data_IF_186443565862
#
_entry.id   IF_186443565862
#
_cell.length_a   1.000
_cell.length_b   1.000
_cell.length_c   1.000
_cell.angle_alpha   90.00
_cell.angle_beta   90.00
_cell.angle_gamma   90.00
#
_symmetry.space_group_name_H-M   'P 1'
#
loop_
_entity.id
_entity.type
_entity.pdbx_description
1 polymer ?
#
# COMPACT_ATOMS: atom_id res chain seq x y z
N UNK A 1 34.23 56.35 16.71
CA UNK A 1 35.29 55.28 16.98
C UNK A 1 34.98 53.91 15.75
N UNK A 2 35.57 54.05 14.66
CA UNK A 2 34.87 52.87 13.56
C UNK A 2 35.76 51.81 13.50
N UNK A 3 35.05 50.71 13.84
CA UNK A 3 35.93 49.31 13.84
C UNK A 3 35.15 48.99 12.39
N UNK A 4 36.06 48.50 11.42
CA UNK A 4 36.25 47.98 10.52
C UNK A 4 35.75 46.90 10.01
N UNK A 5 34.98 46.03 9.02
CA UNK A 5 34.77 44.72 8.80
C UNK A 5 35.94 44.40 7.71
N UNK A 6 36.83 44.03 8.16
CA UNK A 6 37.51 42.69 7.43
C UNK A 6 38.72 41.98 8.07
N UNK A 7 38.40 41.38 8.61
CA UNK A 7 38.89 40.00 8.65
C UNK A 7 37.87 38.79 9.44
N UNK A 8 37.35 37.99 8.43
CA UNK A 8 36.68 36.36 8.62
C UNK A 8 36.52 35.95 7.30
N UNK A 9 37.94 35.74 6.38
CA UNK A 9 37.43 34.83 5.67
C UNK A 9 38.92 34.19 4.94
N UNK A 10 39.34 33.89 6.18
CA UNK A 10 40.54 32.68 5.39
C UNK A 10 40.60 31.26 6.43
N UNK A 11 40.08 30.01 6.05
CA UNK A 11 40.62 28.81 7.40
C UNK A 11 38.90 27.69 7.31
N UNK A 12 38.17 27.55 5.79
CA UNK A 12 38.10 26.37 5.59
C UNK A 12 37.93 25.81 4.02
N UNK A 13 39.33 25.92 3.67
CA UNK A 13 39.83 24.52 2.59
C UNK A 13 40.60 23.67 3.18
N UNK A 14 40.33 22.59 4.47
CA UNK A 14 41.76 21.39 4.22
C UNK A 14 40.67 20.42 5.10
N UNK A 15 39.69 19.79 4.33
CA UNK A 15 39.38 18.82 5.19
C UNK A 15 38.31 17.43 4.07
N UNK A 16 38.18 17.31 2.62
CA UNK A 16 37.58 16.67 1.56
C UNK A 16 38.49 16.35 0.68
N UNK A 17 39.88 15.95 1.18
CA UNK A 17 40.75 15.49 0.34
C UNK A 17 41.19 14.19 1.21
N UNK A 18 40.71 13.04 1.73
CA UNK A 18 41.44 12.01 2.69
C UNK A 18 40.54 11.07 2.80
N UNK A 19 39.31 10.52 1.46
CA UNK A 19 38.76 9.31 1.82
C UNK A 19 38.78 9.25 -0.11
N UNK A 20 39.69 9.72 -1.12
CA UNK A 20 39.77 8.78 -2.38
C UNK A 20 40.92 7.92 -2.60
N UNK A 21 41.55 7.26 -1.50
CA UNK A 21 42.70 6.61 -1.93
C UNK A 21 42.65 5.07 -1.34
N UNK A 22 41.44 4.37 -2.16
CA UNK A 22 41.05 2.51 -1.71
C UNK A 22 40.19 2.05 -2.30
N UNK A 23 39.70 2.81 -3.80
CA UNK A 23 38.72 2.07 -4.70
C UNK A 23 39.17 2.04 -5.83
N UNK A 24 39.60 0.57 -6.22
CA UNK A 24 40.25 0.22 -7.23
C UNK A 24 39.69 0.64 -8.41
N UNK A 25 40.23 0.54 -10.00
CA UNK A 25 39.31 1.22 -11.07
C UNK A 25 38.40 0.56 -11.12
N UNK A 26 37.04 0.49 -11.07
CA UNK A 26 35.78 -0.02 -11.06
C UNK A 26 34.76 0.09 -10.47
N UNK A 27 35.08 0.18 -8.93
CA UNK A 27 34.14 0.23 -8.18
C UNK A 27 32.88 1.76 -7.78
N UNK A 28 31.93 1.95 -8.59
CA UNK A 28 31.04 2.62 -8.21
C UNK A 28 30.75 2.93 -7.23
N UNK A 29 30.38 3.91 -6.31
CA UNK A 29 30.34 4.17 -4.66
C UNK A 29 28.86 3.52 -4.80
N UNK A 30 28.66 2.91 -3.30
CA UNK A 30 27.28 2.42 -3.07
C UNK A 30 26.08 3.50 -3.44
N UNK A 31 25.98 4.93 -3.05
CA UNK A 31 25.73 5.89 -3.47
C UNK A 31 24.89 6.19 -5.19
N UNK A 32 26.17 5.60 -5.96
CA UNK A 32 25.99 6.41 -7.45
C UNK A 32 24.97 4.59 -7.99
N UNK A 33 24.38 3.62 -7.43
CA UNK A 33 23.83 3.24 -7.83
C UNK A 33 22.27 3.91 -8.45
N UNK A 34 21.93 3.64 -9.65
CA UNK A 34 20.54 4.18 -10.04
C UNK A 34 19.78 2.88 -9.21
N UNK A 35 18.58 3.25 -9.14
CA UNK A 35 17.15 2.33 -8.94
C UNK A 35 17.43 1.44 -9.71
N UNK A 36 16.83 0.68 -9.54
CA UNK A 36 16.72 -0.50 -10.44
C UNK A 36 14.99 -0.37 -10.76
N UNK A 37 14.33 0.82 -10.48
CA UNK A 37 12.59 0.96 -11.43
C UNK A 37 12.76 2.68 -11.39
N UNK A 38 11.90 3.06 -12.32
CA UNK A 38 11.49 3.89 -12.56
C UNK A 38 10.23 4.98 -11.93
N UNK A 39 9.90 5.93 -11.89
CA UNK A 39 9.07 6.50 -11.13
C UNK A 39 8.07 7.34 -12.34
N UNK A 40 6.54 7.33 -12.44
CA UNK A 40 6.33 7.46 -13.25
C UNK A 40 4.77 8.40 -12.65
N UNK A 41 4.66 9.47 -12.49
CA UNK A 41 3.68 10.25 -12.20
C UNK A 41 2.31 10.62 -13.02
N UNK A 42 1.37 10.21 -13.48
CA UNK A 42 0.33 10.37 -14.53
C UNK A 42 -0.58 11.09 -13.38
N UNK A 43 -1.40 12.38 -14.24
CA UNK A 43 -2.30 13.34 -13.95
C UNK A 43 -3.58 12.58 -14.78
N UNK A 44 -4.42 11.33 -14.64
CA UNK A 44 -5.38 10.23 -15.14
C UNK A 44 -6.48 11.39 -14.82
N UNK A 45 -7.66 11.52 -15.89
CA UNK A 45 -9.10 12.48 -15.46
C UNK A 45 -10.02 11.48 -16.09
N UNK A 46 -11.31 10.67 -15.32
CA UNK A 46 -12.32 10.29 -16.05
C UNK A 46 -13.39 11.46 -16.35
N UNK A 47 -13.12 11.69 -17.29
CA UNK A 47 -13.93 12.41 -17.97
C UNK A 47 -15.73 12.19 -18.11
N UNK A 48 -16.27 10.96 -17.74
CA UNK A 48 -17.39 10.46 -17.61
C UNK A 48 -18.24 10.87 -16.33
N UNK A 49 -17.14 10.64 -15.05
CA UNK A 49 -17.58 11.26 -13.94
C UNK A 49 -16.87 12.83 -13.38
N UNK A 50 -16.15 13.44 -14.12
CA UNK A 50 -15.87 14.42 -13.70
C UNK A 50 -14.62 14.58 -13.03
N UNK A 51 -13.87 13.30 -12.60
CA UNK A 51 -13.28 13.20 -11.62
C UNK A 51 -11.66 12.67 -11.71
N UNK A 52 -10.50 13.14 -11.39
CA UNK A 52 -9.29 12.92 -11.48
C UNK A 52 -8.98 11.84 -10.72
N UNK A 53 -8.44 11.33 -11.63
CA UNK A 53 -7.09 9.95 -10.79
C UNK A 53 -6.26 9.95 -11.09
N UNK A 54 -5.03 10.83 -10.16
CA UNK A 54 -4.09 10.74 -10.33
C UNK A 54 -3.05 9.83 -9.69
N UNK A 55 -1.76 8.83 -10.83
CA UNK A 55 -1.79 7.42 -9.98
C UNK A 55 -0.11 8.12 -10.06
N UNK A 56 0.31 7.15 -9.23
CA UNK A 56 2.29 7.09 -9.06
C UNK A 56 2.69 5.35 -9.60
N UNK A 57 3.55 5.14 -10.66
CA UNK A 57 3.44 3.96 -11.06
C UNK A 57 5.15 3.75 -10.74
N UNK A 58 5.68 3.31 -9.92
CA UNK A 58 6.68 2.19 -9.83
C UNK A 58 7.44 1.08 -10.88
N UNK A 59 7.98 1.27 -11.56
CA UNK A 59 8.36 0.45 -12.72
C UNK A 59 9.40 0.15 -12.82
N UNK A 60 9.48 -1.69 -12.62
CA UNK A 60 10.90 -2.05 -12.59
C UNK A 60 11.59 -1.80 -14.41
N UNK A 61 12.55 -1.72 -14.29
CA UNK A 61 13.46 -1.31 -15.49
C UNK A 61 13.93 -2.55 -16.42
N UNK A 62 13.69 -3.98 -16.03
CA UNK A 62 13.49 -4.74 -16.81
C UNK A 62 12.17 -4.65 -17.17
N UNK A 63 11.42 -4.47 -16.74
CA UNK A 63 10.00 -4.14 -17.61
C UNK A 63 9.84 -4.10 -18.64
N UNK A 64 9.79 -4.82 -20.07
CA UNK A 64 9.60 -4.97 -21.59
C UNK A 64 8.22 -5.48 -22.15
N UNK A 65 8.11 -4.90 -23.38
CA UNK A 65 6.82 -5.80 -24.00
C UNK A 65 7.29 -7.07 -24.03
N UNK A 66 8.56 -8.08 -24.16
CA UNK A 66 8.79 -9.15 -23.88
C UNK A 66 8.52 -9.91 -22.85
N UNK A 67 8.72 -8.80 -21.67
CA UNK A 67 8.79 -9.68 -20.49
C UNK A 67 8.03 -8.52 -19.30
N UNK A 68 6.89 -8.61 -19.48
CA UNK A 68 6.25 -7.65 -18.61
C UNK A 68 6.14 -8.15 -16.92
N UNK A 69 5.69 -7.03 -16.45
CA UNK A 69 6.04 -7.05 -15.04
C UNK A 69 4.47 -7.18 -14.22
N UNK A 70 4.48 -7.98 -13.50
CA UNK A 70 3.09 -8.25 -12.64
C UNK A 70 2.78 -7.21 -12.29
N UNK A 71 1.72 -6.59 -11.51
CA UNK A 71 1.47 -5.03 -11.46
C UNK A 71 -0.07 -5.14 -9.79
N UNK A 72 0.99 -4.47 -9.25
CA UNK A 72 0.32 -4.75 -7.76
C UNK A 72 -0.54 -3.29 -7.79
N UNK A 73 -1.66 -3.26 -7.55
CA UNK A 73 -2.32 -1.59 -7.79
C UNK A 73 -2.95 -1.35 -6.40
N UNK A 74 -2.44 0.18 -5.79
CA UNK A 74 -1.98 -0.06 -4.34
C UNK A 74 -3.13 0.69 -4.12
N UNK A 75 -4.25 0.91 -3.03
CA UNK A 75 -5.02 2.20 -2.44
C UNK A 75 -4.43 2.15 -1.41
N UNK A 76 -4.90 3.90 -0.77
CA UNK A 76 -4.39 4.63 0.32
C UNK A 76 -5.50 4.34 1.41
N UNK A 77 -5.28 4.25 2.70
CA UNK A 77 -6.22 4.89 3.37
C UNK A 77 -6.84 5.77 3.38
N UNK A 78 -7.81 6.13 4.22
CA UNK A 78 -8.41 7.66 4.34
C UNK A 78 -7.61 8.52 5.07
N UNK A 79 -7.40 9.83 3.91
CA UNK A 79 -5.98 11.37 4.54
C UNK A 79 -5.23 10.63 3.84
N UNK A 80 -4.32 9.74 3.45
CA UNK A 80 -3.25 9.06 2.29
C UNK A 80 -2.94 9.86 1.20
N UNK A 81 -2.66 9.13 0.13
CA UNK A 81 -2.18 9.80 -1.23
C UNK A 81 -1.20 8.97 -2.00
N UNK A 82 -1.23 9.07 -4.06
CA UNK A 82 -0.80 8.18 -4.48
C UNK A 82 1.05 8.18 -4.02
N UNK A 83 1.20 9.05 -3.05
CA UNK A 83 2.69 9.55 -2.63
C UNK A 83 3.25 8.85 -1.78
N UNK A 84 2.19 8.22 -0.77
CA UNK A 84 2.06 7.60 0.70
C UNK A 84 2.71 6.10 0.21
N UNK A 85 2.90 5.36 1.19
CA UNK A 85 3.65 3.82 1.37
C UNK A 85 4.61 3.64 0.47
N UNK A 86 5.61 4.58 0.06
CA UNK A 86 6.87 4.39 -0.54
C UNK A 86 7.71 3.31 -0.17
N UNK A 87 7.82 2.82 0.71
CA UNK A 87 8.42 1.92 1.33
C UNK A 87 8.08 -0.02 0.59
N UNK A 88 6.55 0.80 0.19
CA UNK A 88 6.04 -0.72 -0.05
C UNK A 88 6.75 -0.74 -1.65
N UNK A 89 5.73 0.30 -2.51
CA UNK A 89 6.16 0.50 -3.71
C UNK A 89 7.61 0.50 -4.64
N UNK A 90 8.52 1.28 -3.67
CA UNK A 90 10.18 0.77 -4.34
C UNK A 90 10.56 -0.39 -3.95
N UNK A 91 10.00 -0.86 -3.16
CA UNK A 91 10.60 -2.34 -2.91
C UNK A 91 10.03 -3.14 -3.72
N UNK A 92 8.58 -3.63 -4.34
CA UNK A 92 8.30 -4.14 -4.95
C UNK A 92 8.81 -3.64 -6.38
N UNK A 93 8.79 -2.82 -6.83
CA UNK A 93 9.53 -2.57 -7.96
C UNK A 93 11.04 -2.65 -8.06
N UNK A 94 11.37 -2.81 -7.21
CA UNK A 94 12.97 -3.50 -6.59
C UNK A 94 13.41 -4.85 -7.07
N UNK A 95 11.88 -5.92 -6.52
CA UNK A 95 11.61 -7.16 -7.18
C UNK A 95 10.84 -7.35 -8.38
N UNK A 96 11.21 -6.64 -9.19
CA UNK A 96 10.60 -6.85 -10.53
C UNK A 96 8.75 -6.94 -10.67
N UNK A 97 8.49 -6.61 -9.45
CA UNK A 97 6.91 -6.33 -9.41
C UNK A 97 6.14 -4.57 -10.15
N UNK A 98 6.17 -4.60 -10.78
CA UNK A 98 5.69 -2.98 -10.68
C UNK A 98 4.19 -2.55 -9.77
N UNK A 99 4.79 -1.44 -9.35
CA UNK A 99 3.43 -0.72 -8.33
C UNK A 99 2.58 0.54 -8.40
N UNK A 100 1.49 0.49 -9.00
CA UNK A 100 0.39 1.79 -9.23
C UNK A 100 -0.28 1.64 -8.05
N UNK A 101 0.17 3.14 -7.74
CA UNK A 101 -0.37 3.56 -6.27
C UNK A 101 -1.70 4.89 -6.73
N UNK A 102 -2.80 4.57 -6.47
CA UNK A 102 -4.01 5.34 -6.86
C UNK A 102 -4.17 6.45 -5.54
N UNK A 103 -4.37 8.12 -5.98
CA UNK A 103 -5.20 8.95 -5.63
C UNK A 103 -6.44 8.98 -5.39
N UNK A 104 -7.34 8.51 -4.82
CA UNK A 104 -8.74 8.86 -4.41
C UNK A 104 -9.11 10.05 -3.90
N UNK A 105 -9.55 11.17 -4.45
CA UNK A 105 -9.76 12.80 -4.55
C UNK A 105 -10.21 12.91 -3.67
N UNK A 106 -11.46 11.97 -3.46
CA UNK A 106 -12.72 12.16 -2.24
C UNK A 106 -12.18 11.84 -1.00
N UNK A 107 -11.14 10.82 -0.55
CA UNK A 107 -10.84 10.71 0.62
C UNK A 107 -9.21 10.43 0.70
N UNK A 108 -8.56 11.47 -0.16
CA UNK A 108 -7.28 12.02 0.24
C UNK A 108 -6.92 12.85 1.16
N UNK A 109 -5.30 13.40 1.16
CA UNK A 109 -5.00 14.28 2.04
C UNK A 109 -5.61 15.44 2.12
N UNK A 110 -6.39 15.96 1.10
CA UNK A 110 -7.37 17.09 1.54
C UNK A 110 -8.33 16.85 2.66
N UNK A 111 -8.65 15.89 3.26
CA UNK A 111 -9.44 15.52 4.18
C UNK A 111 -8.60 16.34 5.47
N UNK A 112 -7.52 16.98 5.44
CA UNK A 112 -6.41 17.39 6.70
C UNK A 112 -6.62 18.67 6.46
N UNK A 113 -6.69 19.18 4.99
CA UNK A 113 -6.28 20.56 4.87
C UNK A 113 -7.60 21.18 5.23
N UNK A 114 -6.97 22.77 5.67
CA UNK A 114 -8.84 23.06 6.17
C UNK A 114 -8.39 23.56 8.20
N UNK A 115 -8.03 25.00 8.79
CA UNK A 115 -7.82 24.99 10.11
C UNK A 115 -8.86 24.75 10.94
N UNK A 116 -9.85 24.26 10.84
CA UNK A 116 -10.96 23.94 12.22
C UNK A 116 -11.13 22.58 12.12
N UNK A 117 -10.52 21.84 13.71
CA UNK A 117 -10.95 21.15 14.28
C UNK A 117 -11.95 20.25 13.69
N UNK A 118 -13.23 21.31 14.37
CA UNK A 118 -14.66 20.74 14.21
C UNK A 118 -15.36 20.01 12.78
N UNK A 119 -14.62 20.93 11.80
CA UNK A 119 -14.96 20.69 10.49
C UNK A 119 -14.15 19.06 9.77
N UNK A 120 -13.15 18.84 10.50
CA UNK A 120 -12.32 17.69 10.55
C UNK A 120 -13.24 16.65 10.56
N UNK A 121 -13.67 15.92 11.40
CA UNK A 121 -14.71 15.31 12.13
C UNK A 121 -15.72 15.06 10.92
N UNK A 122 -16.26 15.91 9.99
CA UNK A 122 -17.49 16.06 9.11
C UNK A 122 -16.81 15.36 8.08
N UNK A 123 -15.45 15.99 7.50
CA UNK A 123 -14.60 15.73 5.91
C UNK A 123 -14.12 14.41 6.37
N UNK A 124 -13.70 13.68 7.35
CA UNK A 124 -13.74 12.21 7.57
C UNK A 124 -15.20 11.41 7.43
N UNK A 125 -16.21 11.90 7.78
CA UNK A 125 -17.51 11.09 7.66
C UNK A 125 -17.90 10.95 5.96
N UNK A 126 -17.56 12.49 5.76
CA UNK A 126 -17.59 12.33 3.66
C UNK A 126 -16.58 11.20 3.28
N UNK A 127 -15.80 11.61 4.09
CA UNK A 127 -14.69 11.29 2.79
C UNK A 127 -14.94 9.19 2.86
N UNK A 128 -15.94 8.72 4.53
CA UNK A 128 -15.88 7.40 4.40
C UNK A 128 -17.51 7.26 3.89
N UNK A 129 -18.26 7.93 3.57
CA UNK A 129 -19.44 7.68 2.66
C UNK A 129 -19.68 6.43 1.89
N UNK A 130 -21.17 6.15 1.47
CA UNK A 130 -20.46 4.83 0.59
C UNK A 130 -20.26 5.00 -1.06
N UNK A 131 -20.93 6.44 -1.51
CA UNK A 131 -20.32 7.33 -2.29
C UNK A 131 -18.82 7.06 -2.71
N UNK A 132 -18.34 7.83 -1.94
CA UNK A 132 -16.63 7.27 -2.48
C UNK A 132 -16.00 6.03 -1.85
N UNK A 133 -16.93 5.27 -1.59
CA UNK A 133 -16.15 3.64 -1.40
C UNK A 133 -16.35 3.41 -2.67
N UNK A 134 -17.74 3.49 -3.35
CA UNK A 134 -17.59 2.78 -4.99
C UNK A 134 -17.17 3.85 -5.95
N UNK A 135 -17.02 4.98 -5.72
CA UNK A 135 -15.97 6.19 -6.79
C UNK A 135 -14.55 5.61 -6.59
N UNK A 136 -13.90 4.86 -5.25
CA UNK A 136 -12.49 4.30 -5.21
C UNK A 136 -12.49 3.17 -6.13
N UNK A 137 -13.31 2.36 -6.33
CA UNK A 137 -13.28 1.37 -6.81
C UNK A 137 -13.46 1.43 -8.64
N UNK A 138 -14.26 2.43 -8.50
CA UNK A 138 -14.56 2.93 -10.30
C UNK A 138 -12.90 3.58 -10.80
N UNK A 139 -12.36 4.34 -9.48
CA UNK A 139 -10.76 4.92 -9.78
C UNK A 139 -9.92 3.69 -10.43
N UNK A 140 -9.94 2.22 -9.57
CA UNK A 140 -9.17 1.09 -9.44
C UNK A 140 -9.73 0.97 -11.06
N UNK A 141 -10.64 0.99 -11.10
CA UNK A 141 -10.79 0.11 -11.92
C UNK A 141 -10.49 1.01 -14.25
N UNK A 142 -10.70 2.34 -13.64
CA UNK A 142 -10.42 3.47 -14.41
C UNK A 142 -8.78 3.73 -14.54
N UNK A 143 -8.60 3.49 -13.79
CA UNK A 143 -6.63 3.20 -13.67
C UNK A 143 -5.96 2.45 -14.62
N UNK A 144 -6.64 1.07 -14.37
CA UNK A 144 -6.42 0.24 -15.42
C UNK A 144 -6.47 0.30 -17.06
N UNK A 145 -7.72 0.33 -17.12
CA UNK A 145 -8.94 0.64 -18.36
C UNK A 145 -7.94 1.64 -19.04
N UNK A 146 -7.30 2.80 -18.63
CA UNK A 146 -6.32 3.39 -19.13
C UNK A 146 -4.94 3.57 -19.39
N UNK A 147 -4.50 2.64 -18.25
CA UNK A 147 -2.90 2.16 -18.09
C UNK A 147 -2.41 0.87 -19.27
N UNK A 148 -3.64 -0.17 -19.21
CA UNK A 148 -3.20 -1.28 -19.63
C UNK A 148 -3.69 -1.54 -21.18
N UNK A 149 -4.02 -0.61 -21.77
CA UNK A 149 -3.93 -0.79 -23.52
C UNK A 149 -3.03 0.10 -23.92
N UNK A 150 -2.49 0.86 -23.44
CA UNK A 150 -1.38 2.01 -23.69
C UNK A 150 -0.18 1.39 -23.56
N UNK A 151 1.05 2.24 -24.46
CA UNK A 151 2.11 1.93 -24.46
C UNK A 151 3.02 1.01 -22.74
N UNK A 152 2.43 2.01 -22.07
CA UNK A 152 3.19 1.41 -20.28
C UNK A 152 2.42 0.38 -20.43
N UNK A 153 1.57 0.37 -20.71
CA UNK A 153 0.69 -1.32 -20.49
C UNK A 153 1.10 -2.27 -20.91
N UNK A 154 2.09 -1.88 -22.06
CA UNK A 154 2.86 -3.31 -23.25
C UNK A 154 4.04 -4.04 -21.58
N UNK A 155 4.07 -2.72 -21.10
CA UNK A 155 5.30 -3.45 -20.01
C UNK A 155 4.85 -4.00 -18.55
N UNK A 156 3.49 -4.03 -18.58
CA UNK A 156 2.75 -4.51 -17.42
C UNK A 156 2.10 -5.68 -17.45
N UNK A 157 2.09 -7.07 -17.19
CA UNK A 157 1.19 -8.29 -17.18
C UNK A 157 -0.14 -8.21 -16.79
N UNK A 158 -1.43 -7.96 -17.21
CA UNK A 158 -2.68 -7.89 -17.29
C UNK A 158 -3.46 -8.98 -16.81
N UNK A 159 -2.79 -10.36 -16.84
CA UNK A 159 -2.82 -11.37 -16.11
C UNK A 159 -2.73 -11.48 -15.09
N UNK A 160 -1.71 -10.57 -14.43
CA UNK A 160 -1.22 -10.85 -12.95
C UNK A 160 -1.07 -9.98 -11.98
N UNK A 161 -2.11 -9.26 -12.21
CA UNK A 161 -2.94 -8.33 -11.04
C UNK A 161 -2.63 -7.93 -9.77
N UNK A 162 -2.49 -7.92 -8.97
CA UNK A 162 -3.35 -7.96 -7.14
C UNK A 162 -3.47 -6.56 -6.49
N UNK A 163 -4.35 -6.11 -5.84
CA UNK A 163 -4.92 -5.58 -5.62
C UNK A 163 -4.57 -5.44 -4.12
N UNK A 164 -3.96 -4.34 -3.72
CA UNK A 164 -3.17 -4.07 -1.97
C UNK A 164 -3.78 -2.83 -2.04
N UNK A 165 -3.80 -2.92 -0.60
CA UNK A 165 -4.09 -1.64 0.43
C UNK A 165 -4.31 -1.65 1.62
N UNK A 166 -4.50 -0.33 2.35
CA UNK A 166 -4.15 -0.04 3.67
C UNK A 166 -5.43 0.35 4.20
N UNK A 167 -6.23 0.15 5.71
CA UNK A 167 -6.99 0.81 6.20
C UNK A 167 -8.24 1.06 4.86
N UNK A 168 -9.01 2.05 4.83
CA UNK A 168 -10.12 1.97 3.87
C UNK A 168 -9.78 1.64 2.69
N UNK A 169 -8.15 2.18 2.53
CA UNK A 169 -7.67 1.04 1.04
C UNK A 169 -7.70 -0.53 0.93
N UNK A 170 -7.87 -0.73 2.08
CA UNK A 170 -7.89 -2.02 2.28
C UNK A 170 -9.36 -3.15 2.23
N UNK A 171 -10.42 -2.17 2.15
CA UNK A 171 -11.67 -2.04 2.02
C UNK A 171 -11.59 -1.96 0.48
N UNK A 172 -11.20 -0.68 -0.20
CA UNK A 172 -11.38 -1.12 -1.85
C UNK A 172 -10.67 -2.43 -2.21
N UNK A 173 -9.86 -2.78 -1.80
CA UNK A 173 -8.99 -3.83 -2.08
C UNK A 173 -9.83 -5.25 -2.06
N UNK A 174 -10.77 -5.35 -0.91
CA UNK A 174 -11.72 -6.66 -1.04
C UNK A 174 -12.81 -6.11 -2.26
N UNK A 175 -13.69 -4.97 -1.99
CA UNK A 175 -14.18 -4.60 -2.93
C UNK A 175 -13.73 -4.83 -4.59
N UNK A 176 -13.01 -4.88 -4.92
CA UNK A 176 -12.32 -5.08 -6.36
C UNK A 176 -12.02 -6.69 -6.45
N UNK A 177 -11.62 -7.41 -5.26
CA UNK A 177 -11.43 -8.68 -4.72
C UNK A 177 -12.73 -9.21 -4.90
N UNK A 178 -14.03 -8.84 -5.02
CA UNK A 178 -15.14 -9.91 -4.72
C UNK A 178 -15.81 -9.73 -3.70
N UNK A 179 -15.79 -8.75 -2.70
CA UNK A 179 -17.06 -8.49 -1.73
C UNK A 179 -17.88 -8.29 -2.16
N UNK A 180 -18.65 -8.63 -1.77
CA UNK A 180 -20.35 -8.49 -2.08
C UNK A 180 -21.31 -7.37 -1.15
N UNK A 181 -21.59 -6.25 -1.27
CA UNK A 181 -22.01 -5.66 -0.22
C UNK A 181 -23.42 -5.35 -0.66
N UNK A 182 -24.42 -5.77 0.10
CA UNK A 182 -26.23 -5.01 0.25
C UNK A 182 -26.87 -4.13 0.81
N UNK A 183 -26.87 -3.46 0.25
CA UNK A 183 -27.29 -1.83 0.30
C UNK A 183 -28.89 -1.83 -0.09
N UNK A 184 -29.89 -1.58 0.51
CA UNK A 184 -31.39 -1.13 0.64
C UNK A 184 -32.09 -2.41 -0.27
N UNK A 185 -31.46 -3.30 -0.14
CA UNK A 185 -31.85 -4.67 -1.04
C UNK A 185 -31.46 -4.70 -2.27
N UNK A 186 -30.41 -4.15 -2.60
CA UNK A 186 -29.27 -4.26 -4.33
C UNK A 186 -27.49 -4.80 -3.37
N UNK A 187 -27.85 -5.69 -4.08
CA UNK A 187 -26.13 -6.29 -4.17
C UNK A 187 -25.50 -5.07 -4.55
N UNK A 188 -24.05 -4.58 -4.31
CA UNK A 188 -23.08 -3.83 -5.10
C UNK A 188 -21.88 -4.41 -5.50
N UNK A 189 -22.12 -5.79 -6.60
CA UNK A 189 -21.43 -6.32 -7.15
C UNK A 189 -20.06 -4.95 -7.98
N UNK A 190 -18.73 -4.95 -7.07
CA UNK A 190 -17.71 -4.13 -7.35
C UNK A 190 -16.11 -5.50 -7.90
N UNK A 191 -16.66 -6.24 -8.08
CA UNK A 191 -15.26 -7.09 -8.18
C UNK A 191 -15.11 -6.50 -9.72
N UNK A 192 -13.77 -6.29 -9.90
CA UNK A 192 -12.76 -6.19 -11.45
C UNK A 192 -12.33 -7.94 -11.52
N UNK A 193 -12.69 -8.85 -12.43
CA UNK A 193 -12.63 -10.02 -12.42
C UNK A 193 -10.70 -10.17 -13.06
N UNK A 194 -9.82 -8.87 -12.80
CA UNK A 194 -8.30 -8.58 -13.47
C UNK A 194 -7.51 -9.02 -12.22
N UNK A 195 -8.13 -8.89 -11.05
CA UNK A 195 -7.50 -9.10 -9.97
C UNK A 195 -7.48 -10.50 -9.81
N UNK A 196 -6.19 -11.06 -9.50
CA UNK A 196 -5.88 -12.28 -9.44
C UNK A 196 -5.40 -12.88 -7.65
N UNK A 197 -5.24 -11.60 -7.00
CA UNK A 197 -4.55 -12.15 -5.65
C UNK A 197 -5.02 -10.48 -4.85
N UNK A 198 -4.76 -10.51 -3.87
CA UNK A 198 -5.54 -9.46 -2.41
C UNK A 198 -4.27 -9.15 -1.92
N UNK A 199 -3.88 -8.03 -1.33
CA UNK A 199 -2.71 -7.76 -0.29
C UNK A 199 -3.57 -6.61 0.66
N UNK A 200 -4.12 -6.92 1.82
CA UNK A 200 -4.77 -6.29 2.90
C UNK A 200 -4.41 -6.03 4.03
N UNK A 201 -4.06 -4.86 4.07
CA UNK A 201 -3.11 -3.97 5.19
C UNK A 201 -4.48 -3.24 6.63
N UNK A 202 -4.36 -3.66 7.24
CA UNK A 202 -5.08 -3.28 8.89
C UNK A 202 -7.13 -2.66 8.25
N UNK A 203 -7.51 -4.11 7.39
CA UNK A 203 -8.54 -3.82 6.80
C UNK A 203 -9.87 -3.69 8.01
N UNK A 204 -10.29 -2.31 8.42
CA UNK A 204 -11.58 -1.78 9.29
C UNK A 204 -12.87 -2.84 8.72
N UNK A 205 -13.38 -3.00 9.82
CA UNK A 205 -14.87 -3.97 9.28
C UNK A 205 -15.72 -3.37 8.18
N UNK A 206 -16.20 -3.78 7.43
CA UNK A 206 -17.90 -2.68 6.53
C UNK A 206 -18.71 -2.51 7.82
N UNK A 207 -18.57 -1.10 7.58
CA UNK A 207 -19.49 -0.61 9.35
C UNK A 207 -20.93 -0.53 8.90
N UNK A 208 -21.63 -0.92 9.39
CA UNK A 208 -23.04 -1.07 9.50
C UNK A 208 -23.40 -2.49 8.87
N UNK A 209 -22.63 -3.30 8.69
CA UNK A 209 -23.17 -4.97 8.00
C UNK A 209 -22.75 -5.19 9.43
N UNK A 210 -23.73 -6.25 9.61
CA UNK A 210 -23.96 -7.30 11.04
C UNK A 210 -23.16 -8.70 10.71
N UNK A 211 -22.86 -8.86 9.32
CA UNK A 211 -22.07 -10.49 9.24
C UNK A 211 -20.91 -10.32 8.09
N UNK A 212 -19.80 -10.48 8.34
CA UNK A 212 -19.13 -9.88 7.73
C UNK A 212 -18.61 -11.08 6.76
N UNK A 213 -19.15 -12.28 7.11
CA UNK A 213 -19.42 -13.75 6.09
C UNK A 213 -20.04 -13.59 5.04
N UNK A 214 -20.98 -12.56 5.31
CA UNK A 214 -22.66 -12.73 3.94
C UNK A 214 -21.48 -12.11 2.84
N UNK A 215 -20.33 -10.95 3.28
CA UNK A 215 -19.85 -9.69 2.58
C UNK A 215 -18.63 -10.59 2.15
N UNK A 216 -17.77 -11.36 2.44
CA UNK A 216 -16.62 -11.75 2.51
C UNK A 216 -16.47 -13.34 1.68
N UNK A 217 -17.32 -14.33 2.28
CA UNK A 217 -17.31 -15.37 1.40
C UNK A 217 -16.66 -15.50 0.17
N UNK A 218 -17.45 -14.51 -0.88
CA UNK A 218 -17.35 -14.49 -2.56
C UNK A 218 -15.94 -13.55 -2.90
N UNK A 219 -15.17 -13.51 -2.00
CA UNK A 219 -13.50 -13.42 -1.87
C UNK A 219 -12.99 -14.98 -1.94
N UNK A 220 -12.43 -15.16 -3.78
CA UNK A 220 -12.04 -16.55 -3.77
C UNK A 220 -10.64 -16.53 -4.12
N UNK A 221 -10.18 -15.36 -4.26
CA UNK A 221 -8.56 -14.78 -4.86
C UNK A 221 -7.71 -15.37 -3.63
N UNK A 222 -6.63 -15.91 -3.88
CA UNK A 222 -5.17 -15.47 -2.95
C UNK A 222 -5.23 -14.85 -2.57
N UNK A 223 -5.25 -14.51 -0.80
CA UNK A 223 -5.21 -12.85 0.19
C UNK A 223 -4.12 -13.30 1.30
N UNK A 224 -3.29 -11.75 1.51
CA UNK A 224 -2.65 -11.59 2.17
C UNK A 224 -3.18 -11.13 3.38
N UNK A 225 -3.43 -11.11 4.28
CA UNK A 225 -3.71 -9.92 5.70
C UNK A 225 -3.06 -9.68 6.59
N UNK A 226 -2.34 -8.11 6.70
CA UNK A 226 -1.84 -8.06 7.81
C UNK A 226 -2.28 -6.52 8.79
N UNK A 227 -2.15 -7.40 10.09
CA UNK A 227 -2.37 -6.05 11.32
C UNK A 227 -1.05 -6.39 12.50
N UNK A 228 -1.65 -5.57 13.58
CA UNK A 228 -0.81 -5.53 14.66
C UNK A 228 -2.28 -5.54 16.16
N UNK A 229 -1.74 -5.94 17.21
CA UNK A 229 -2.23 -6.39 18.55
C UNK A 229 -2.91 -5.02 18.62
N UNK A 230 -1.95 -3.73 18.63
CA UNK A 230 -2.40 -2.66 18.63
C UNK A 230 -3.21 -1.61 17.70
N UNK A 231 -3.74 -2.27 16.68
CA UNK A 231 -4.35 -1.62 15.40
C UNK A 231 -6.02 -1.31 15.84
N UNK A 232 -5.67 -0.23 16.60
CA UNK A 232 -6.89 0.74 16.68
C UNK A 232 -7.45 1.64 16.10
N UNK A 233 -9.00 1.93 15.54
CA UNK A 233 -9.34 2.78 14.97
C UNK A 233 -10.39 3.74 15.67
N UNK A 234 -10.31 4.66 16.42
CA UNK A 234 -10.98 5.72 17.35
C UNK A 234 -11.28 6.82 16.53
N UNK A 235 -12.02 6.98 15.83
CA UNK A 235 -12.77 7.62 15.09
C UNK A 235 -14.06 7.50 15.74
N UNK A 236 -15.36 8.41 16.26
CA UNK A 236 -16.71 8.41 16.06
C UNK A 236 -17.12 7.65 15.23
N UNK A 237 -18.20 6.84 15.50
CA UNK A 237 -18.97 6.01 14.41
C UNK A 237 -18.13 4.80 13.96
N UNK A 238 -16.98 4.95 13.96
CA UNK A 238 -15.95 3.76 12.74
C UNK A 238 -14.63 3.00 14.06
N UNK A 239 -15.11 2.87 15.12
CA UNK A 239 -14.04 1.86 16.43
C UNK A 239 -14.29 0.71 15.67
N UNK A 240 -12.90 0.46 15.45
CA UNK A 240 -12.17 -1.40 15.45
C UNK A 240 -10.66 -1.34 15.68
N UNK A 241 -10.90 -2.58 16.64
CA UNK A 241 -9.42 -2.93 16.53
C UNK A 241 -9.42 -4.61 16.07
N UNK A 242 -8.09 -5.05 16.50
CA UNK A 242 -7.64 -6.07 16.09
C UNK A 242 -8.71 -7.92 15.65
N UNK A 243 -9.51 -7.29 16.07
CA UNK A 243 -10.40 -8.54 16.47
C UNK A 243 -11.37 -8.28 15.19
N UNK A 244 -11.41 -7.40 14.84
CA UNK A 244 -12.47 -7.12 13.91
C UNK A 244 -11.29 -7.30 12.40
N UNK A 245 -10.21 -6.90 12.42
CA UNK A 245 -9.20 -7.65 11.13
C UNK A 245 -9.32 -9.07 11.11
N UNK A 246 -8.92 -9.69 12.45
CA UNK A 246 -9.38 -11.26 12.04
C UNK A 246 -10.62 -11.78 11.84
N UNK A 247 -11.86 -11.13 12.34
CA UNK A 247 -12.73 -11.45 11.90
C UNK A 247 -13.36 -11.01 10.23
N UNK A 248 -12.83 -9.92 9.45
CA UNK A 248 -12.36 -9.86 8.39
C UNK A 248 -11.66 -11.41 7.35
N UNK A 249 -10.35 -11.32 7.89
CA UNK A 249 -9.78 -12.29 7.74
C UNK A 249 -10.23 -14.25 8.32
N UNK A 250 -11.23 -14.46 8.96
CA UNK A 250 -11.58 -15.54 9.34
C UNK A 250 -12.78 -15.77 8.36
N UNK A 251 -13.46 -14.64 7.75
CA UNK A 251 -14.78 -14.43 6.76
C UNK A 251 -14.51 -14.55 5.29
N UNK A 252 -13.85 -14.20 4.95
CA UNK A 252 -12.66 -14.54 3.55
C UNK A 252 -12.93 -15.66 2.74
N UNK A 253 -13.76 -16.31 1.74
CA UNK A 253 -13.90 -17.45 1.20
C UNK A 253 -13.01 -18.03 0.72
N UNK A 254 -11.70 -17.63 -0.09
CA UNK A 254 -10.58 -18.42 -0.39
C UNK A 254 -10.21 -19.32 0.93
N UNK A 255 -9.64 -20.13 0.26
CA UNK A 255 -8.82 -21.46 1.34
C UNK A 255 -7.34 -21.02 1.49
N UNK A 256 -6.73 -20.43 0.09
CA UNK A 256 -5.37 -19.63 -0.19
C UNK A 256 -5.47 -18.06 0.63
N UNK A 257 -5.38 -18.37 1.70
CA UNK A 257 -5.13 -17.26 2.78
C UNK A 257 -3.88 -17.10 3.60
N UNK A 258 -3.21 -16.00 3.75
CA UNK A 258 -2.56 -16.05 5.19
C UNK A 258 -2.30 -14.83 6.40
N UNK A 259 -2.15 -15.09 7.60
CA UNK A 259 -2.89 -13.58 8.05
C UNK A 259 -1.44 -13.52 9.21
N UNK A 260 -0.92 -11.96 8.83
CA UNK A 260 -0.26 -12.09 9.78
C UNK A 260 -0.13 -10.69 10.86
N UNK A 261 -0.25 -11.18 12.16
CA UNK A 261 0.11 -10.01 13.32
C UNK A 261 0.92 -10.04 13.78
N UNK A 262 1.62 -8.28 14.21
CA UNK A 262 2.17 -7.96 14.88
C UNK A 262 2.18 -7.50 16.10
N UNK A 263 3.16 -7.71 17.09
CA UNK A 263 3.20 -7.52 18.47
C UNK A 263 3.22 -6.17 18.49
N UNK A 264 1.96 -5.47 19.44
CA UNK A 264 2.24 -3.97 19.50
C UNK A 264 1.87 -3.32 18.24
N UNK A 265 2.19 -1.78 18.29
CA UNK A 265 1.99 -0.65 17.02
C UNK A 265 0.79 -0.65 16.52
N UNK A 266 0.34 0.57 16.07
CA UNK A 266 -0.60 1.16 15.91
C UNK A 266 -1.25 1.13 14.59
N UNK A 267 -2.73 1.69 14.39
CA UNK A 267 -3.09 1.32 12.73
C UNK A 267 -2.04 1.82 11.79
N UNK A 268 -1.63 3.45 12.05
CA UNK A 268 -0.67 4.47 11.39
C UNK A 268 1.06 3.58 11.19
N UNK A 269 1.24 2.64 11.60
CA UNK A 269 2.42 2.07 11.51
C UNK A 269 3.13 1.39 10.46
N UNK A 270 1.87 1.21 9.26
CA UNK A 270 2.14 0.61 8.07
C UNK A 270 2.27 1.61 6.99
N UNK A 271 2.34 3.00 7.36
CA UNK A 271 2.48 3.84 6.80
C UNK A 271 3.67 4.42 6.73
N UNK A 272 3.59 5.81 5.77
CA UNK A 272 4.91 6.52 6.05
C UNK A 272 5.10 7.23 6.95
N UNK A 273 4.46 7.19 7.82
CA UNK A 273 4.56 8.06 9.43
C UNK A 273 4.96 7.68 9.92
N UNK A 274 5.31 7.91 11.12
CA UNK A 274 6.16 7.38 12.13
C UNK A 274 4.68 7.15 13.08
N UNK A 275 4.53 5.58 13.65
CA UNK A 275 3.62 5.35 14.62
C UNK A 275 3.57 5.05 15.99
N UNK A 276 2.75 3.94 16.84
CA UNK A 276 3.12 4.04 18.14
C UNK A 276 4.17 2.64 18.17
N UNK A 277 4.72 2.37 19.04
CA UNK A 277 5.46 1.86 19.07
C UNK A 277 7.01 2.37 19.21
N UNK A 278 7.54 3.33 18.76
CA UNK A 278 8.72 3.95 18.86
C UNK A 278 9.27 3.99 16.94
N UNK A 279 10.27 4.30 16.62
CA UNK A 279 10.89 4.05 15.45
C UNK A 279 11.49 2.56 15.03
N UNK A 280 11.52 1.99 16.18
CA UNK A 280 12.88 0.51 15.83
C UNK A 280 11.55 -0.26 15.52
N UNK A 281 10.99 -0.26 16.04
CA UNK A 281 9.51 -1.08 16.22
C UNK A 281 8.61 -0.98 14.84
N UNK A 282 8.79 0.27 14.48
CA UNK A 282 7.85 0.95 12.94
C UNK A 282 8.73 0.75 11.72
N UNK A 283 10.52 1.00 11.89
CA UNK A 283 11.53 0.26 11.03
C UNK A 283 10.92 -1.36 10.88
N UNK A 284 11.20 -2.08 11.86
CA UNK A 284 11.36 -3.26 11.86
C UNK A 284 9.55 -3.71 11.08
N UNK A 285 8.65 -3.79 11.38
CA UNK A 285 7.52 -4.15 11.15
C UNK A 285 7.42 -3.74 9.38
N UNK A 286 7.89 -2.29 9.05
CA UNK A 286 8.29 -2.20 7.81
C UNK A 286 8.90 -2.83 6.96
N UNK A 287 10.05 -3.43 7.12
CA UNK A 287 11.31 -4.33 6.52
C UNK A 287 10.04 -5.63 6.44
N UNK A 288 9.34 -6.05 7.54
CA UNK A 288 8.72 -7.58 7.83
C UNK A 288 7.53 -7.33 6.62
N UNK A 289 7.41 -6.18 6.94
CA UNK A 289 5.91 -6.19 5.80
C UNK A 289 6.41 -5.88 4.52
N UNK A 290 7.75 -6.00 4.05
CA UNK A 290 8.26 -5.98 2.42
C UNK A 290 8.56 -7.10 2.55
N UNK A 291 9.07 -8.08 3.21
CA UNK A 291 9.47 -9.17 3.02
C UNK A 291 8.15 -10.29 2.60
N UNK A 292 6.65 -10.07 3.17
CA UNK A 292 6.10 -10.95 4.18
C UNK A 292 5.24 -10.37 2.20
N UNK A 293 5.35 -9.36 2.04
CA UNK A 293 4.16 -9.19 0.89
C UNK A 293 4.84 -9.55 -0.42
N UNK A 294 6.43 -9.37 -0.58
CA UNK A 294 7.02 -9.68 -1.89
C UNK A 294 7.11 -11.33 -1.74
N UNK A 295 7.17 -12.15 -0.31
CA UNK A 295 6.94 -13.95 -0.53
C UNK A 295 5.68 -13.93 -1.14
N UNK A 296 4.55 -13.23 -0.76
CA UNK A 296 3.25 -13.79 -1.20
C UNK A 296 2.89 -13.52 -2.31
N UNK A 297 3.37 -12.37 -2.56
CA UNK A 297 4.10 -11.98 -4.22
C UNK A 297 4.04 -13.40 -5.46
N UNK A 298 5.69 -14.14 -4.64
CA UNK A 298 5.92 -14.95 -5.24
C UNK A 298 5.29 -16.15 -5.15
N UNK A 299 4.35 -16.16 -4.30
CA UNK A 299 3.78 -17.82 -4.07
C UNK A 299 2.47 -17.57 -4.62
N UNK A 300 2.17 -16.32 -5.56
CA UNK A 300 0.88 -16.43 -6.15
C UNK A 300 0.98 -16.36 -7.61
N UNK A 301 2.48 -15.97 -7.62
CA UNK A 301 2.68 -15.59 -9.38
C UNK A 301 3.46 -17.18 -9.69
N UNK A 302 4.16 -17.36 -8.88
CA UNK A 302 5.61 -18.32 -9.29
C UNK A 302 4.45 -19.97 -8.43
N UNK A 303 4.43 -19.68 -7.62
CA UNK A 303 3.64 -21.00 -6.76
C UNK A 303 4.74 -21.62 -5.92
N UNK A 304 5.72 -20.72 -5.23
CA UNK A 304 6.57 -20.48 -4.56
C UNK A 304 6.46 -19.88 -3.19
N UNK A 305 5.97 -21.07 -2.14
CA UNK A 305 5.85 -20.56 -0.97
C UNK A 305 6.58 -20.86 0.16
N UNK A 306 7.91 -21.11 -0.20
CA UNK A 306 9.11 -21.39 0.68
C UNK A 306 9.35 -20.40 1.49
N UNK A 307 9.37 -18.88 0.98
CA UNK A 307 9.29 -17.68 1.75
C UNK A 307 8.38 -17.25 2.59
N UNK A 308 7.54 -17.35 1.88
CA UNK A 308 5.89 -17.02 2.66
C UNK A 308 6.26 -18.07 3.95
N UNK A 309 6.57 -19.75 3.98
CA UNK A 309 6.39 -20.25 4.84
C UNK A 309 7.83 -20.31 6.08
N UNK A 310 8.94 -19.60 5.31
CA UNK A 310 10.43 -19.34 6.41
C UNK A 310 9.97 -18.24 6.84
N UNK A 311 8.77 -16.93 6.69
CA UNK A 311 9.19 -15.42 7.21
C UNK A 311 8.69 -15.53 8.63
N UNK A 312 7.71 -16.35 9.33
CA UNK A 312 7.28 -16.09 10.61
C UNK A 312 8.61 -16.38 11.76
N UNK A 313 9.59 -17.71 11.09
CA UNK A 313 10.50 -18.01 12.04
C UNK A 313 11.63 -16.64 11.99
N UNK A 314 12.11 -16.09 10.95
CA UNK A 314 12.67 -14.76 10.84
C UNK A 314 12.29 -13.66 11.50
N UNK A 315 11.00 -13.08 11.75
CA UNK A 315 10.38 -12.67 12.48
C UNK A 315 9.58 -12.85 13.99
N UNK A 316 10.08 -13.95 14.67
CA UNK A 316 9.46 -14.50 15.48
C UNK A 316 9.12 -12.82 16.55
N UNK A 317 10.83 -12.74 16.46
CA UNK A 317 10.83 -11.39 17.58
C UNK A 317 9.21 -10.40 17.75
N UNK A 318 8.94 -10.18 16.52
CA UNK A 318 7.76 -9.33 16.94
C UNK A 318 6.73 -9.49 15.99
N UNK A 319 6.35 -11.03 15.74
CA UNK A 319 4.95 -11.12 15.23
C UNK A 319 4.20 -11.98 16.43
N UNK A 320 3.09 -11.64 16.50
CA UNK A 320 1.95 -12.61 17.84
C UNK A 320 1.64 -13.68 16.74
N UNK A 321 1.16 -13.80 16.02
CA UNK A 321 0.33 -14.48 15.43
C UNK A 321 0.82 -14.47 13.81
N UNK A 322 0.63 -15.65 13.29
CA UNK A 322 0.78 -16.24 12.26
C UNK A 322 0.15 -17.22 11.72
N UNK A 323 -0.66 -17.10 10.35
CA UNK A 323 -1.28 -18.23 9.75
C UNK A 323 -1.41 -18.84 8.41
N UNK A 324 -0.54 -19.42 8.18
CA UNK A 324 0.59 -19.73 6.79
C UNK A 324 -0.77 -19.49 5.49
N UNK A 325 -0.42 -20.30 3.95
CA UNK A 325 -1.21 -20.80 3.18
C UNK A 325 -1.88 -21.72 3.42
N UNK A 326 -3.06 -22.45 3.56
CA UNK A 326 -3.49 -23.78 3.30
C UNK A 326 -3.26 -24.57 2.08
#
# INVERSE_FOLDING_TARGET
MTISRRTFLASATSAAALVAAGLGPGSRPLWAQQPSYEILDLELHDARRDRPVPVRLYLPHGASTGEPAPLVVFSHGIGGSRLGYRYLGSHWASQGFASLHLQHVGSDRNVWIGGNPLMLLGRLLDAAQETEAIARVDDFRFALDRLLPGELGRRLDSRRIVAAGHSYGANTTLLAAGAHVERTGRTLDLHDPRVGAAIVISAPPFYGESSPERILASVRVPSLHVTATDDVIRIPGYYSGVEDREAVFAAIGSTRKTLAVFEGGSHSMFTDRAGAGGPLLNAQVKAATRELTTAFLHSVHEGDDSELRAWPVRHAAIVSRFVGPG
#
